data_IF_667474698604
#
_entry.id   IF_667474698604
#
_cell.length_a   1.000
_cell.length_b   1.000
_cell.length_c   1.000
_cell.angle_alpha   90.00
_cell.angle_beta   90.00
_cell.angle_gamma   90.00
#
_symmetry.space_group_name_H-M   'P 1'
#
loop_
_entity.id
_entity.type
_entity.pdbx_description
1 polymer ?
#
# COMPACT_ATOMS: atom_id res chain seq x y z
N UNK A 1 -72.89 -12.34 -21.52
CA UNK A 1 -73.60 -10.97 -20.82
C UNK A 1 -72.61 -10.42 -19.56
N UNK A 2 -72.04 -9.66 -19.96
CA UNK A 2 -71.80 -8.44 -19.24
C UNK A 2 -72.33 -8.29 -18.10
N UNK A 3 -71.29 -7.27 -17.28
CA UNK A 3 -70.20 -5.85 -18.01
C UNK A 3 -69.69 -5.97 -16.07
N UNK A 4 -68.04 -5.76 -16.07
CA UNK A 4 -67.53 -4.44 -15.86
C UNK A 4 -68.03 -3.97 -14.35
N UNK A 5 -66.76 -3.36 -13.50
CA UNK A 5 -65.67 -2.44 -13.58
C UNK A 5 -64.79 -2.76 -12.27
N UNK A 6 -63.55 -2.50 -12.49
CA UNK A 6 -62.45 -1.54 -12.19
C UNK A 6 -63.29 -0.65 -11.21
N UNK A 7 -61.64 -0.30 -9.87
CA UNK A 7 -60.42 0.12 -10.45
C UNK A 7 -59.80 1.01 -9.28
N UNK A 8 -58.57 0.31 -9.22
CA UNK A 8 -57.40 1.80 -9.10
C UNK A 8 -56.04 0.45 -8.95
N UNK A 9 -55.12 0.66 -10.00
CA UNK A 9 -54.59 1.97 -10.43
C UNK A 9 -53.59 2.84 -9.66
N UNK A 10 -52.22 1.85 -9.46
CA UNK A 10 -51.06 2.58 -9.76
C UNK A 10 -49.95 1.77 -10.52
N UNK A 11 -49.77 2.12 -11.53
CA UNK A 11 -48.39 3.08 -12.34
C UNK A 11 -47.59 3.00 -11.98
N UNK A 12 -46.17 2.91 -12.52
CA UNK A 12 -45.91 2.98 -13.61
C UNK A 12 -44.32 2.55 -13.82
N UNK A 13 -44.41 1.27 -14.56
CA UNK A 13 -43.35 1.63 -15.97
C UNK A 13 -42.33 2.69 -16.15
N UNK A 14 -41.33 2.83 -15.39
CA UNK A 14 -39.86 3.09 -15.65
C UNK A 14 -38.75 2.19 -15.53
N UNK A 15 -39.17 0.80 -16.46
CA UNK A 15 -38.04 -0.17 -16.68
C UNK A 15 -38.05 0.85 -18.49
N UNK A 16 -37.36 2.11 -18.44
CA UNK A 16 -37.04 2.84 -19.60
C UNK A 16 -35.89 2.28 -19.24
N UNK A 17 -35.43 1.61 -20.55
CA UNK A 17 -33.89 1.44 -21.39
C UNK A 17 -32.88 2.21 -21.31
N UNK A 18 -32.58 2.65 -19.66
CA UNK A 18 -31.40 2.98 -19.58
C UNK A 18 -30.33 2.64 -20.78
N UNK A 19 -29.81 3.07 -21.97
CA UNK A 19 -29.17 2.37 -22.98
C UNK A 19 -28.20 3.92 -22.25
N UNK A 20 -27.69 4.32 -21.43
CA UNK A 20 -26.24 4.67 -20.74
C UNK A 20 -25.36 3.40 -20.89
N UNK A 21 -24.30 3.53 -21.70
CA UNK A 21 -23.56 2.43 -21.85
C UNK A 21 -22.75 2.60 -20.82
N UNK A 22 -23.27 1.74 -19.70
CA UNK A 22 -22.59 1.43 -18.61
C UNK A 22 -21.51 0.33 -18.99
N UNK A 23 -20.52 0.66 -18.69
CA UNK A 23 -19.38 -0.32 -18.97
C UNK A 23 -18.80 -1.03 -17.98
N UNK A 24 -19.05 -1.67 -17.65
CA UNK A 24 -18.00 -2.83 -17.01
C UNK A 24 -16.87 -3.31 -17.59
N UNK A 25 -15.62 -3.08 -17.05
CA UNK A 25 -14.34 -3.66 -17.07
C UNK A 25 -14.20 -4.52 -15.80
N UNK A 26 -13.83 -5.71 -16.68
CA UNK A 26 -12.52 -7.10 -16.30
C UNK A 26 -11.48 -6.43 -16.17
N UNK A 27 -10.58 -6.52 -15.52
CA UNK A 27 -8.67 -6.06 -15.60
C UNK A 27 -8.38 -7.04 -15.03
N UNK A 28 -6.75 -7.05 -14.97
CA UNK A 28 -6.41 -7.31 -13.90
C UNK A 28 -4.30 -7.73 -14.80
N UNK A 29 -3.47 -8.10 -13.64
CA UNK A 29 -2.11 -8.12 -13.51
C UNK A 29 -1.71 -9.44 -13.09
N UNK A 30 -0.88 -10.14 -13.61
CA UNK A 30 -0.37 -11.18 -13.33
C UNK A 30 1.14 -11.06 -13.12
N UNK A 31 1.85 -10.98 -12.46
CA UNK A 31 3.35 -10.95 -12.28
C UNK A 31 3.72 -12.30 -11.42
N UNK A 32 4.38 -12.81 -11.69
CA UNK A 32 4.95 -14.18 -11.31
C UNK A 32 6.50 -14.05 -11.22
N UNK A 33 7.69 -14.30 -10.28
CA UNK A 33 8.87 -14.27 -10.14
C UNK A 33 9.55 -15.38 -9.42
N UNK A 34 10.40 -15.83 -10.12
CA UNK A 34 11.72 -16.93 -8.73
C UNK A 34 12.59 -15.69 -7.89
N UNK A 35 12.01 -15.99 -6.62
CA UNK A 35 12.65 -14.92 -5.58
C UNK A 35 13.84 -15.63 -4.73
N UNK A 36 14.78 -15.37 -4.82
CA UNK A 36 15.72 -15.61 -3.80
C UNK A 36 16.22 -14.98 -2.67
N UNK A 37 16.27 -14.83 -1.34
CA UNK A 37 16.52 -14.35 -0.01
C UNK A 37 17.61 -15.04 0.88
N UNK A 38 18.45 -14.47 0.90
CA UNK A 38 19.64 -15.02 1.67
C UNK A 38 19.24 -14.56 3.48
N UNK A 39 19.91 -15.34 4.22
CA UNK A 39 19.76 -15.03 5.75
C UNK A 39 18.33 -15.05 6.31
N UNK A 40 16.83 -15.56 5.42
CA UNK A 40 15.78 -15.54 5.70
C UNK A 40 15.34 -15.83 6.94
N UNK A 41 14.72 -15.69 7.57
CA UNK A 41 14.18 -16.12 9.02
C UNK A 41 13.46 -17.94 8.96
N UNK A 42 14.28 -18.30 9.95
CA UNK A 42 14.22 -19.92 10.11
C UNK A 42 14.24 -20.37 11.43
N UNK A 43 13.03 -20.54 12.20
CA UNK A 43 13.64 -20.83 13.44
C UNK A 43 13.05 -21.78 13.67
N UNK A 44 14.41 -22.37 14.70
CA UNK A 44 14.56 -23.71 15.04
C UNK A 44 15.03 -23.55 16.47
N UNK A 45 14.19 -24.69 17.37
CA UNK A 45 14.11 -24.64 18.85
C UNK A 45 14.10 -22.87 19.40
N UNK A 46 13.35 -22.37 18.97
CA UNK A 46 12.88 -20.64 19.21
C UNK A 46 14.20 -20.07 18.80
N UNK A 47 15.17 -20.23 18.06
CA UNK A 47 16.02 -19.76 17.68
C UNK A 47 16.19 -19.46 15.67
N UNK A 48 16.53 -18.21 15.72
CA UNK A 48 16.22 -17.53 13.73
C UNK A 48 17.72 -18.14 13.52
N UNK A 49 18.02 -18.96 13.23
CA UNK A 49 19.06 -19.75 12.63
C UNK A 49 19.32 -19.41 11.41
N UNK A 50 18.10 -18.83 10.43
CA UNK A 50 18.48 -18.08 9.43
C UNK A 50 18.30 -19.46 8.17
N UNK A 51 18.47 -18.72 6.82
CA UNK A 51 18.20 -19.86 5.61
C UNK A 51 18.44 -19.15 4.60
N UNK A 52 18.91 -19.65 3.23
CA UNK A 52 18.61 -19.43 1.59
C UNK A 52 16.80 -20.19 1.24
N UNK A 53 16.59 -19.13 1.21
CA UNK A 53 14.84 -19.04 0.66
C UNK A 53 15.35 -19.29 -0.90
N UNK A 54 14.17 -19.72 -1.80
CA UNK A 54 14.10 -20.00 -2.95
C UNK A 54 12.67 -19.86 -3.43
N UNK A 55 11.39 -18.93 -3.76
CA UNK A 55 10.12 -19.18 -3.64
C UNK A 55 9.87 -18.88 -5.16
N UNK A 56 8.45 -19.53 -5.51
CA UNK A 56 7.81 -18.38 -6.55
C UNK A 56 6.96 -17.63 -5.70
N UNK A 57 7.30 -16.02 -6.49
CA UNK A 57 6.16 -15.27 -5.70
C UNK A 57 5.32 -14.30 -6.52
N UNK A 58 3.94 -14.54 -6.51
CA UNK A 58 3.18 -13.44 -6.88
C UNK A 58 2.70 -12.15 -6.76
N UNK A 59 3.27 -11.70 -5.31
CA UNK A 59 2.85 -10.76 -4.21
C UNK A 59 3.70 -9.75 -3.94
N UNK A 60 4.83 -9.93 -4.36
CA UNK A 60 5.60 -8.90 -4.21
C UNK A 60 6.75 -7.82 -5.06
N UNK A 61 6.17 -8.72 -6.12
CA UNK A 61 6.72 -8.13 -7.77
C UNK A 61 6.19 -6.71 -8.02
N UNK A 62 6.89 -6.09 -9.35
CA UNK A 62 6.84 -4.56 -9.49
C UNK A 62 5.30 -4.36 -9.43
N UNK A 63 4.03 -5.65 -9.84
CA UNK A 63 2.67 -5.63 -9.15
C UNK A 63 2.41 -6.55 -8.56
N UNK A 64 1.78 -6.37 -7.35
CA UNK A 64 1.14 -8.12 -6.70
C UNK A 64 -0.03 -8.45 -7.41
N UNK A 65 0.27 -9.55 -7.85
CA UNK A 65 -0.87 -10.47 -8.66
C UNK A 65 -2.53 -10.09 -8.28
N UNK A 66 -3.45 -9.25 -9.34
CA UNK A 66 -4.59 -8.67 -9.29
C UNK A 66 -5.69 -9.25 -10.04
N UNK A 67 -7.18 -9.40 -10.34
CA UNK A 67 -8.10 -8.88 -10.75
C UNK A 67 -8.93 -8.04 -10.22
N UNK A 68 -9.74 -8.07 -11.07
CA UNK A 68 -11.07 -6.84 -10.24
C UNK A 68 -12.00 -6.37 -11.23
N UNK A 69 -13.25 -5.74 -11.10
CA UNK A 69 -14.41 -5.54 -11.71
C UNK A 69 -14.39 -3.73 -11.82
N UNK A 70 -14.31 -2.89 -12.55
CA UNK A 70 -14.71 -1.72 -12.22
C UNK A 70 -15.91 -1.21 -13.49
N UNK A 71 -16.84 -0.40 -12.54
CA UNK A 71 -17.76 0.27 -13.83
C UNK A 71 -18.09 1.76 -13.48
N UNK A 72 -18.92 2.22 -14.38
CA UNK A 72 -19.57 3.60 -14.46
C UNK A 72 -20.42 3.79 -14.99
N UNK A 73 -22.14 4.16 -14.32
CA UNK A 73 -23.26 4.29 -14.79
C UNK A 73 -23.70 5.80 -15.10
N UNK A 74 -23.52 6.72 -16.48
CA UNK A 74 -23.51 7.81 -16.37
C UNK A 74 -25.25 8.01 -15.78
N UNK A 75 -25.47 9.17 -14.96
CA UNK A 75 -26.35 9.38 -14.03
C UNK A 75 -27.02 10.65 -15.02
N UNK A 76 -26.28 11.28 -15.64
CA UNK A 76 -26.79 12.84 -16.09
C UNK A 76 -25.70 13.89 -15.78
N UNK A 77 -25.87 15.11 -16.50
CA UNK A 77 -25.30 16.48 -16.11
C UNK A 77 -23.64 16.38 -15.34
N UNK A 78 -22.90 15.10 -15.60
CA UNK A 78 -21.79 14.94 -15.67
C UNK A 78 -21.29 14.55 -14.48
N UNK A 79 -22.41 13.69 -13.97
CA UNK A 79 -22.48 12.48 -12.52
C UNK A 79 -22.47 11.13 -13.23
N UNK A 80 -21.47 10.48 -12.29
CA UNK A 80 -21.79 9.03 -12.73
C UNK A 80 -21.52 8.54 -11.34
N UNK A 81 -22.50 7.24 -11.05
CA UNK A 81 -22.52 6.08 -10.16
C UNK A 81 -21.21 5.21 -10.64
N UNK A 82 -20.08 5.27 -9.49
CA UNK A 82 -18.98 4.34 -10.22
C UNK A 82 -18.73 3.13 -8.96
N UNK A 83 -18.31 2.12 -9.26
CA UNK A 83 -17.72 1.16 -8.32
C UNK A 83 -16.43 0.22 -8.71
N UNK A 84 -16.03 0.00 -7.80
CA UNK A 84 -14.35 -0.69 -8.60
C UNK A 84 -14.82 -2.42 -6.99
N UNK A 85 -14.54 -3.64 -7.54
CA UNK A 85 -14.08 -4.61 -6.60
C UNK A 85 -12.25 -5.29 -7.35
N UNK A 86 -11.92 -5.25 -6.56
CA UNK A 86 -10.16 -5.61 -6.81
C UNK A 86 -10.06 -6.65 -5.48
N UNK A 87 -9.37 -7.98 -6.07
CA UNK A 87 -8.96 -8.75 -5.70
C UNK A 87 -7.25 -9.57 -5.55
N UNK A 88 -6.70 -9.53 -4.62
CA UNK A 88 -5.10 -9.83 -4.90
C UNK A 88 -5.32 -11.69 -4.67
N UNK A 89 -4.47 -11.99 -5.54
CA UNK A 89 -4.34 -13.39 -6.32
C UNK A 89 -2.86 -14.17 -5.61
N UNK A 90 -3.15 -14.98 -5.43
CA UNK A 90 -1.73 -15.90 -4.91
C UNK A 90 -2.06 -17.20 -6.28
N UNK A 91 -0.63 -16.91 -7.22
CA UNK A 91 -0.57 -17.72 -7.88
C UNK A 91 0.08 -19.12 -8.07
N UNK A 92 0.61 -19.24 -7.08
CA UNK A 92 1.18 -20.44 -6.35
C UNK A 92 0.18 -21.54 -5.96
N UNK A 93 -0.96 -21.02 -5.28
CA UNK A 93 -1.88 -22.08 -4.24
C UNK A 93 -3.16 -21.44 -4.80
N UNK A 94 -3.52 -20.36 -5.56
CA UNK A 94 -4.79 -19.85 -5.71
C UNK A 94 -5.55 -19.19 -4.64
N UNK A 95 -4.47 -19.09 -3.58
CA UNK A 95 -5.20 -18.40 -2.91
C UNK A 95 -5.37 -16.58 -2.85
N UNK A 96 -6.66 -15.93 -1.72
CA UNK A 96 -6.69 -14.95 -1.49
C UNK A 96 -5.43 -13.82 -1.02
N UNK A 97 -4.99 -13.01 -2.06
CA UNK A 97 -3.81 -12.45 -1.18
C UNK A 97 -4.14 -11.49 -0.37
N UNK A 98 -5.33 -11.13 0.89
CA UNK A 98 -5.61 -10.27 1.27
C UNK A 98 -6.04 -10.82 2.75
N UNK A 99 -5.78 -11.75 3.33
CA UNK A 99 -6.05 -12.07 4.41
C UNK A 99 -7.42 -12.92 4.47
N UNK A 100 -7.46 -13.81 2.81
CA UNK A 100 -8.80 -14.64 2.47
C UNK A 100 -9.86 -13.52 2.26
N UNK A 101 -10.33 -12.22 2.40
CA UNK A 101 -10.72 -11.35 1.48
C UNK A 101 -10.98 -11.28 0.37
N UNK A 102 -12.06 -11.54 -0.56
CA UNK A 102 -12.52 -11.59 -1.48
C UNK A 102 -12.01 -10.60 -2.46
N UNK A 103 -12.35 -9.59 -1.94
CA UNK A 103 -12.21 -7.71 -2.91
C UNK A 103 -11.42 -7.21 -1.76
N UNK A 104 -10.38 -7.78 -1.26
CA UNK A 104 -9.25 -7.13 0.04
C UNK A 104 -8.06 -6.37 -0.58
N UNK A 105 -8.25 -5.82 -1.81
CA UNK A 105 -7.61 -4.58 -2.68
C UNK A 105 -8.30 -3.32 -2.15
N UNK A 106 -9.52 -3.11 -2.97
CA UNK A 106 -10.86 -2.66 -2.84
C UNK A 106 -12.10 -3.48 -3.28
N UNK A 107 -12.80 -2.11 -2.51
CA UNK A 107 -14.42 -3.10 -2.34
C UNK A 107 -14.95 -1.39 -2.39
N UNK A 108 -15.62 -0.54 -3.55
CA UNK A 108 -16.38 0.51 -3.13
C UNK A 108 -17.36 0.88 -4.14
N UNK A 109 -18.48 1.66 -3.29
CA UNK A 109 -19.09 2.74 -4.90
C UNK A 109 -18.74 3.97 -4.16
N UNK A 110 -19.51 4.91 -5.20
CA UNK A 110 -19.74 6.21 -5.05
C UNK A 110 -20.13 6.84 -6.53
N UNK A 111 -20.23 8.09 -6.16
CA UNK A 111 -20.86 9.11 -7.62
C UNK A 111 -19.51 10.03 -7.62
N UNK A 112 -19.59 10.40 -8.72
CA UNK A 112 -18.28 10.98 -9.69
C UNK A 112 -18.81 12.43 -10.18
N UNK A 113 -18.17 13.13 -10.44
CA UNK A 113 -18.31 14.34 -11.14
C UNK A 113 -17.38 15.03 -11.84
N UNK A 114 -17.19 15.27 -13.17
CA UNK A 114 -16.42 15.58 -14.15
C UNK A 114 -15.65 16.94 -13.59
N UNK A 115 -16.45 18.02 -12.62
CA UNK A 115 -15.80 18.93 -12.13
C UNK A 115 -15.50 19.18 -10.74
N UNK A 116 -16.40 18.49 -9.74
CA UNK A 116 -15.91 18.25 -8.73
C UNK A 116 -15.10 17.08 -7.96
N UNK A 117 -14.90 16.22 -8.54
CA UNK A 117 -13.82 14.95 -8.39
C UNK A 117 -15.04 13.75 -7.85
N UNK A 118 -14.57 12.89 -6.97
CA UNK A 118 -15.60 11.75 -6.81
C UNK A 118 -15.70 11.54 -4.84
N UNK A 119 -16.73 10.76 -4.45
CA UNK A 119 -17.18 10.44 -3.03
C UNK A 119 -17.46 9.09 -3.24
N UNK A 120 -16.69 8.01 -2.37
CA UNK A 120 -16.44 6.69 -2.33
C UNK A 120 -16.92 6.08 -0.70
N UNK A 121 -17.82 5.04 -0.58
CA UNK A 121 -17.75 4.79 0.45
C UNK A 121 -17.74 2.97 0.32
N UNK A 122 -16.55 2.21 1.19
CA UNK A 122 -15.77 1.33 1.65
C UNK A 122 -14.25 0.92 1.62
N UNK A 123 -14.39 -0.23 1.20
CA UNK A 123 -12.62 -0.57 1.79
C UNK A 123 -11.72 0.06 0.49
N UNK A 124 -10.65 0.80 0.94
CA UNK A 124 -10.05 1.69 -0.44
C UNK A 124 -8.43 1.76 0.11
N UNK A 125 -7.70 1.98 -0.69
CA UNK A 125 -6.15 2.55 -0.56
C UNK A 125 -6.18 4.17 0.53
N UNK A 126 -5.37 4.01 1.18
CA UNK A 126 -5.39 5.62 1.80
C UNK A 126 -4.43 6.59 0.60
N UNK A 127 -4.38 8.02 1.59
CA UNK A 127 -4.08 9.00 1.17
C UNK A 127 -2.38 9.38 0.74
N UNK A 128 -1.87 8.10 1.17
CA UNK A 128 -0.43 7.80 0.90
C UNK A 128 -0.38 7.17 -0.11
N UNK A 129 -1.08 6.02 -0.55
CA UNK A 129 -1.10 5.51 -2.05
C UNK A 129 -1.41 6.47 -3.03
N UNK A 130 -2.30 7.26 -3.08
CA UNK A 130 -2.78 8.34 -4.50
C UNK A 130 -1.83 9.40 -4.28
N UNK A 131 -1.64 9.97 -2.78
CA UNK A 131 -0.66 11.22 -3.19
C UNK A 131 0.57 11.28 -3.37
N UNK A 132 1.42 10.01 -2.51
CA UNK A 132 2.99 9.76 -2.11
C UNK A 132 3.71 9.00 -3.02
N UNK A 133 3.10 7.53 -3.03
CA UNK A 133 3.79 6.56 -3.58
C UNK A 133 4.03 6.66 -4.75
N UNK A 134 3.18 7.31 -5.95
CA UNK A 134 3.38 7.64 -7.24
C UNK A 134 4.35 8.62 -7.80
N UNK A 135 5.07 8.59 -6.65
CA UNK A 135 6.41 10.28 -6.87
C UNK A 135 7.73 8.98 -5.50
N UNK A 136 7.09 8.27 -5.19
CA UNK A 136 8.25 7.35 -3.93
C UNK A 136 9.68 6.95 -5.29
N UNK A 137 10.37 6.34 -4.87
CA UNK A 137 11.24 5.08 -5.81
C UNK A 137 10.64 4.34 -6.19
N UNK A 138 10.07 3.67 -5.24
CA UNK A 138 8.87 2.11 -5.53
C UNK A 138 7.57 2.35 -6.48
N UNK A 139 7.04 4.19 -6.46
CA UNK A 139 6.27 3.95 -7.17
C UNK A 139 6.45 4.15 -8.76
N UNK A 140 7.38 4.43 -9.26
CA UNK A 140 7.63 4.60 -10.82
C UNK A 140 8.77 3.55 -11.10
N UNK A 141 9.34 3.38 -10.85
CA UNK A 141 10.13 1.96 -11.03
C UNK A 141 8.88 0.66 -10.22
N UNK A 142 8.47 0.43 -9.55
CA UNK A 142 7.53 -0.57 -8.84
C UNK A 142 8.49 -1.62 -8.73
N UNK A 143 8.23 -2.21 -7.14
CA UNK A 143 8.88 -3.66 -7.03
C UNK A 143 8.90 -3.61 -5.39
N UNK A 144 8.14 -4.33 -4.23
CA UNK A 144 8.73 -4.37 -3.03
C UNK A 144 10.52 -4.50 -2.95
N UNK A 145 11.32 -4.58 -3.93
CA UNK A 145 12.38 -4.34 -3.51
C UNK A 145 12.95 -2.93 -3.28
N UNK A 146 12.70 -2.25 -3.84
CA UNK A 146 12.41 -0.56 -3.51
C UNK A 146 11.75 -0.01 -1.92
N UNK A 147 10.49 -0.86 -1.51
CA UNK A 147 10.06 -0.75 -0.41
C UNK A 147 10.82 -0.28 0.88
N UNK A 148 10.45 0.53 1.08
CA UNK A 148 11.09 1.14 2.70
C UNK A 148 11.24 -0.16 3.67
N UNK A 149 12.24 0.09 4.90
CA UNK A 149 12.28 -1.01 5.58
C UNK A 149 10.40 -1.37 6.51
N UNK A 150 10.10 -2.70 6.35
CA UNK A 150 8.96 -3.24 6.71
C UNK A 150 7.42 -2.31 6.65
N UNK A 151 7.62 -1.90 5.10
CA UNK A 151 6.39 -0.77 4.92
C UNK A 151 5.91 -0.08 5.87
N UNK A 152 6.83 0.61 6.93
CA UNK A 152 6.26 1.20 7.87
C UNK A 152 5.44 2.19 7.18
N UNK A 153 5.44 2.89 6.30
CA UNK A 153 4.55 4.14 6.26
C UNK A 153 3.56 4.27 4.96
N UNK A 154 3.70 2.55 4.85
CA UNK A 154 2.60 2.13 4.04
C UNK A 154 2.60 2.69 2.50
N UNK A 155 4.04 3.11 1.98
CA UNK A 155 4.75 3.98 0.65
C UNK A 155 4.05 2.80 -0.17
N UNK A 156 4.47 1.21 0.05
CA UNK A 156 4.40 -0.07 -0.88
C UNK A 156 2.57 -0.69 -0.51
N UNK A 157 1.86 0.18 -0.17
CA UNK A 157 0.59 -0.18 0.07
C UNK A 157 0.05 -1.88 0.39
N UNK A 158 0.88 -2.14 1.11
CA UNK A 158 0.21 -3.31 2.23
C UNK A 158 -0.92 -3.25 3.05
N UNK A 159 -0.99 -1.82 3.59
CA UNK A 159 -2.28 -1.38 4.33
C UNK A 159 -3.21 -0.76 3.50
N UNK A 160 -4.68 -0.73 3.97
CA UNK A 160 -5.49 -0.51 3.27
C UNK A 160 -7.25 -0.10 4.01
N UNK A 161 -7.57 0.68 4.19
CA UNK A 161 -8.94 1.29 4.67
C UNK A 161 -10.31 0.38 4.96
N UNK A 162 -10.80 -0.26 5.99
CA UNK A 162 -12.34 -0.51 5.64
C UNK A 162 -13.33 1.01 6.11
N UNK A 163 -14.28 0.56 5.99
CA UNK A 163 -15.38 1.53 6.39
C UNK A 163 -15.19 2.89 6.11
N UNK A 164 -14.45 3.24 5.28
CA UNK A 164 -14.42 4.34 4.42
C UNK A 164 -14.82 5.26 4.06
N UNK A 165 -15.12 6.86 4.00
CA UNK A 165 -15.53 7.66 3.46
C UNK A 165 -14.42 8.26 2.96
N UNK A 166 -14.07 8.60 1.56
CA UNK A 166 -13.01 9.20 0.82
C UNK A 166 -13.85 10.37 -0.07
N UNK A 167 -12.94 10.82 -0.07
CA UNK A 167 -13.16 12.64 -1.16
C UNK A 167 -11.84 12.34 -1.92
N UNK A 168 -11.76 12.58 -3.35
CA UNK A 168 -10.92 12.90 -4.27
C UNK A 168 -11.68 14.37 -5.43
N UNK A 169 -10.55 15.09 -5.32
CA UNK A 169 -10.82 16.47 -6.06
C UNK A 169 -10.86 15.93 -7.73
N UNK A 170 -11.63 16.69 -8.53
CA UNK A 170 -10.87 16.71 -9.80
C UNK A 170 -9.75 17.28 -9.65
N UNK A 171 -9.28 16.99 -11.34
CA UNK A 171 -7.95 17.88 -11.46
C UNK A 171 -7.76 19.39 -11.88
N UNK A 172 -7.40 19.94 -11.08
CA UNK A 172 -7.47 21.40 -11.26
C UNK A 172 -5.68 22.00 -11.49
N UNK A 173 -5.90 21.44 -13.27
CA UNK A 173 -3.81 22.23 -13.48
C UNK A 173 -3.30 21.56 -13.29
N UNK A 174 -3.48 20.41 -12.81
CA UNK A 174 -2.08 19.07 -12.63
C UNK A 174 -2.78 19.53 -10.76
N UNK A 175 -3.35 20.21 -9.89
CA UNK A 175 -3.33 19.97 -8.94
C UNK A 175 -5.31 18.93 -8.47
N UNK A 176 -4.53 18.14 -7.51
CA UNK A 176 -5.39 16.68 -6.96
C UNK A 176 -4.94 16.88 -5.33
N UNK A 177 -6.40 16.55 -4.74
CA UNK A 177 -6.23 16.84 -3.26
C UNK A 177 -7.56 15.87 -2.70
N UNK A 178 -7.23 15.29 -1.47
CA UNK A 178 -8.55 14.42 -0.76
C UNK A 178 -8.15 14.37 0.46
N UNK A 179 -8.86 13.28 0.81
CA UNK A 179 -8.87 13.03 2.63
C UNK A 179 -9.85 11.75 2.71
N UNK A 180 -9.64 11.18 3.38
CA UNK A 180 -11.01 9.87 3.80
C UNK A 180 -10.67 10.16 5.34
N UNK A 181 -12.37 9.33 5.64
CA UNK A 181 -12.61 9.05 7.33
C UNK A 181 -12.89 7.67 7.39
N UNK A 182 -11.86 6.65 7.81
CA UNK A 182 -12.01 5.43 8.43
C UNK A 182 -12.95 5.10 9.74
N UNK A 183 -13.94 4.82 9.56
CA UNK A 183 -15.05 4.17 11.25
C UNK A 183 -14.13 3.22 11.35
N UNK A 184 -14.18 3.42 13.00
CA UNK A 184 -13.84 2.15 13.55
C UNK A 184 -15.10 1.10 13.72
N UNK A 185 -16.32 1.51 13.51
CA UNK A 185 -17.31 0.40 13.44
C UNK A 185 -18.06 0.05 14.95
N UNK A 186 -17.20 0.58 15.57
CA UNK A 186 -17.55 0.67 17.60
C UNK A 186 -18.95 0.97 17.97
N UNK A 187 -19.85 0.19 17.98
CA UNK A 187 -21.05 0.87 18.87
C UNK A 187 -20.82 1.65 20.01
N UNK A 188 -21.65 2.91 20.29
CA UNK A 188 -21.26 3.60 20.72
C UNK A 188 -20.19 4.37 20.93
N UNK A 189 -18.93 4.20 19.99
CA UNK A 189 -17.78 4.95 20.41
C UNK A 189 -17.29 4.94 18.65
N UNK A 190 -17.64 6.09 18.46
CA UNK A 190 -16.98 6.41 16.78
C UNK A 190 -15.36 6.63 16.34
N UNK A 191 -14.96 7.04 16.88
CA UNK A 191 -13.70 7.11 17.41
C UNK A 191 -12.54 5.87 17.50
N UNK A 192 -13.66 5.02 18.42
CA UNK A 192 -12.46 3.67 18.54
C UNK A 192 -12.28 2.72 17.21
N UNK A 193 -10.92 2.65 17.12
CA UNK A 193 -10.58 2.16 15.67
C UNK A 193 -10.42 3.32 14.39
N UNK A 194 -10.52 4.25 14.95
CA UNK A 194 -10.74 5.11 13.66
C UNK A 194 -9.29 5.77 13.30
N UNK A 195 -9.56 6.09 11.79
CA UNK A 195 -8.38 7.43 11.15
C UNK A 195 -8.93 8.20 10.28
N UNK A 196 -8.08 8.77 10.23
CA UNK A 196 -8.11 9.83 9.08
C UNK A 196 -6.78 10.36 8.37
N UNK A 197 -7.04 10.67 6.67
CA UNK A 197 -5.94 11.09 6.06
C UNK A 197 -6.26 12.03 5.11
N UNK A 198 -5.21 12.97 4.38
CA UNK A 198 -5.73 13.54 3.60
C UNK A 198 -4.06 13.68 2.80
N UNK A 199 -4.30 14.04 1.30
CA UNK A 199 -2.96 14.23 0.17
C UNK A 199 -3.24 14.91 -0.99
N UNK A 200 -2.48 15.64 -1.25
CA UNK A 200 -2.30 16.31 -2.24
C UNK A 200 -1.13 16.31 -2.81
N UNK A 201 -1.03 16.41 -4.41
CA UNK A 201 -0.79 16.10 -5.82
C UNK A 201 -0.71 17.12 -6.67
N UNK A 202 0.76 17.62 -6.76
CA UNK A 202 0.32 18.53 -8.07
C UNK A 202 1.63 17.96 -9.28
N UNK A 203 1.04 17.89 -10.53
CA UNK A 203 1.65 17.33 -11.84
C UNK A 203 1.33 18.55 -12.59
N UNK A 204 3.31 18.78 -13.30
CA UNK A 204 2.59 19.83 -14.59
C UNK A 204 3.95 19.62 -15.18
N UNK A 205 3.96 19.72 -16.80
CA UNK A 205 5.28 19.08 -17.49
C UNK A 205 5.95 18.30 -16.71
N UNK A 206 7.38 18.48 -16.29
CA UNK A 206 8.32 17.73 -15.68
C UNK A 206 7.94 17.21 -14.75
N UNK A 207 7.74 17.91 -13.52
CA UNK A 207 7.38 17.71 -12.19
C UNK A 207 6.41 17.50 -11.52
N UNK A 208 6.38 16.30 -11.24
CA UNK A 208 5.25 15.71 -9.75
C UNK A 208 5.56 15.47 -8.60
N UNK A 209 5.00 16.47 -7.53
CA UNK A 209 4.79 16.56 -6.26
C UNK A 209 3.74 15.93 -5.58
N UNK A 210 3.96 15.37 -4.70
CA UNK A 210 3.30 14.57 -3.44
C UNK A 210 3.54 14.74 -2.35
N UNK A 211 1.95 14.85 -1.12
CA UNK A 211 2.22 14.83 0.27
C UNK A 211 1.03 14.43 0.90
N UNK A 212 1.34 13.55 1.86
CA UNK A 212 -0.13 13.04 2.24
C UNK A 212 0.25 13.16 4.34
N UNK A 213 -0.83 13.16 4.74
CA UNK A 213 -1.32 12.35 6.26
C UNK A 213 -1.61 12.26 6.50
N UNK A 214 -1.43 10.87 7.27
CA UNK A 214 -2.27 9.89 7.72
C UNK A 214 -2.09 9.51 9.57
N UNK A 215 -3.55 9.57 10.07
CA UNK A 215 -3.24 9.11 11.38
C UNK A 215 -4.89 8.08 11.98
N UNK A 216 -3.89 7.44 12.69
CA UNK A 216 -4.77 6.25 13.11
C UNK A 216 -4.55 6.15 14.85
N UNK A 217 -6.54 5.95 15.05
CA UNK A 217 -6.47 5.80 17.18
C UNK A 217 -6.36 4.80 17.40
N UNK A 218 -5.55 3.33 17.97
CA UNK A 218 -5.67 2.02 18.80
C UNK A 218 -5.75 1.34 16.38
N UNK A 219 -4.51 1.70 16.35
CA UNK A 219 -4.35 0.58 15.06
C UNK A 219 -4.25 -0.78 14.60
N UNK A 220 -3.72 -1.37 16.23
CA UNK A 220 -3.93 -2.70 16.55
C UNK A 220 -5.37 -2.85 16.25
N UNK A 221 -6.37 -2.68 16.90
CA UNK A 221 -7.58 -2.92 17.10
C UNK A 221 -7.67 -3.95 19.01
N UNK A 222 -9.05 -3.43 18.86
CA UNK A 222 -9.03 -3.95 20.50
C UNK A 222 -9.91 -5.70 20.37
N UNK A 223 -10.58 -5.66 19.12
CA UNK A 223 -11.63 -6.95 18.64
C UNK A 223 -11.28 -6.78 17.63
N UNK A 224 -11.54 -8.16 16.83
CA UNK A 224 -11.74 -8.42 15.33
C UNK A 224 -12.08 -7.51 14.47
N UNK A 225 -11.43 -7.48 13.68
CA UNK A 225 -11.78 -6.90 11.93
C UNK A 225 -11.57 -5.14 11.64
N UNK A 226 -11.31 -4.79 12.97
CA UNK A 226 -11.28 -3.54 13.03
C UNK A 226 -10.26 -2.69 13.77
N UNK A 227 -9.64 -2.35 12.99
CA UNK A 227 -8.02 -1.64 13.69
C UNK A 227 -7.19 -1.37 12.15
N UNK A 228 -6.65 -0.52 11.89
CA UNK A 228 -5.55 -0.35 10.35
C UNK A 228 -4.72 -1.37 10.39
N UNK A 229 -4.13 -1.75 11.29
CA UNK A 229 -3.38 -3.02 11.33
C UNK A 229 -4.12 -4.75 11.00
N UNK A 230 -5.03 -4.84 10.56
CA UNK A 230 -6.11 -5.64 10.59
C UNK A 230 -6.46 -6.26 8.83
N UNK A 231 -6.57 -7.08 8.55
CA UNK A 231 -7.15 -8.09 7.43
C UNK A 231 -6.12 -8.25 6.67
N UNK A 232 -4.69 -8.34 6.52
CA UNK A 232 -3.55 -8.09 5.73
C UNK A 232 -3.29 -10.09 5.70
N UNK A 233 -2.36 -9.59 4.41
CA UNK A 233 -1.96 -11.72 3.75
C UNK A 233 -1.83 -12.67 4.50
N UNK A 234 -2.50 -13.87 4.30
CA UNK A 234 -1.67 -14.74 5.50
C UNK A 234 -1.99 -14.31 6.86
N UNK A 235 -3.00 -13.73 7.27
CA UNK A 235 -3.06 -12.95 8.97
C UNK A 235 -1.41 -12.54 9.09
N UNK A 236 -0.50 -11.90 8.39
CA UNK A 236 0.48 -11.04 8.54
C UNK A 236 0.47 -9.83 9.46
N UNK A 237 0.57 -9.48 10.42
CA UNK A 237 0.05 -8.31 11.09
C UNK A 237 1.56 -6.68 10.20
N UNK A 238 1.42 -5.75 10.25
CA UNK A 238 2.68 -4.96 9.92
C UNK A 238 3.98 -4.99 10.90
N UNK A 239 3.20 -5.51 12.07
CA UNK A 239 3.80 -5.83 13.00
C UNK A 239 4.37 -7.15 13.35
N UNK A 240 4.80 -7.66 12.88
CA UNK A 240 5.29 -8.95 12.85
C UNK A 240 6.72 -9.15 12.65
N UNK A 241 7.99 -8.11 12.30
CA UNK A 241 9.12 -7.72 12.43
C UNK A 241 9.22 -7.59 13.53
N UNK A 242 10.74 -7.51 14.24
CA UNK A 242 11.39 -7.15 15.34
C UNK A 242 11.57 -6.22 15.11
N UNK A 243 11.64 -5.42 13.72
CA UNK A 243 11.72 -3.42 13.58
C UNK A 243 10.91 -2.97 14.18
N UNK A 244 9.53 -3.41 14.08
CA UNK A 244 7.84 -2.75 15.22
C UNK A 244 7.37 -3.65 15.55
N UNK A 245 7.88 -4.81 16.21
CA UNK A 245 6.48 -5.75 16.71
C UNK A 245 6.59 -5.50 18.27
N UNK A 246 7.89 -4.77 19.10
CA UNK A 246 7.49 -4.28 20.28
C UNK A 246 6.75 -2.93 20.14
N UNK A 247 6.22 -2.45 19.57
CA UNK A 247 5.65 -1.49 19.50
C UNK A 247 3.87 -1.80 19.19
N UNK A 248 3.62 -2.79 18.82
CA UNK A 248 2.01 -3.39 19.29
C UNK A 248 0.79 -2.64 20.42
N UNK A 249 1.16 -1.79 21.46
CA UNK A 249 0.31 -1.80 22.46
C UNK A 249 0.37 -0.14 22.23
N UNK A 250 0.89 0.42 20.91
CA UNK A 250 0.72 2.10 20.55
C UNK A 250 -0.66 1.70 20.57
N UNK A 251 -0.89 3.33 21.11
CA UNK A 251 -2.59 3.73 20.83
C UNK A 251 -2.58 4.83 19.85
N UNK A 252 -1.64 5.17 19.03
CA UNK A 252 -1.82 5.68 18.01
C UNK A 252 -0.84 5.08 16.87
N UNK A 253 -0.92 5.71 15.34
CA UNK A 253 0.07 5.25 15.01
C UNK A 253 -0.05 6.75 13.53
N UNK A 254 1.05 7.09 13.04
CA UNK A 254 1.00 8.72 12.18
C UNK A 254 1.82 8.44 10.82
N UNK A 255 1.68 8.76 9.84
CA UNK A 255 2.44 9.00 9.03
C UNK A 255 2.43 10.29 8.38
N UNK A 256 3.57 10.68 8.16
CA UNK A 256 3.99 12.15 7.39
C UNK A 256 4.83 11.82 5.97
N UNK A 257 4.41 11.81 4.59
CA UNK A 257 5.62 11.22 3.70
C UNK A 257 5.19 12.47 2.43
N UNK A 258 6.31 12.82 1.97
CA UNK A 258 6.16 13.90 0.75
C UNK A 258 7.50 13.15 -0.03
N UNK A 259 7.34 13.45 -1.50
CA UNK A 259 7.77 13.40 -2.65
C UNK A 259 8.07 13.67 -3.69
N UNK A 260 8.58 14.12 -4.48
CA UNK A 260 8.75 14.77 -6.04
C UNK A 260 9.36 13.73 -6.89
N UNK A 261 8.91 14.04 -7.93
CA UNK A 261 9.55 13.51 -9.21
C UNK A 261 9.83 14.34 -10.24
N UNK A 262 11.42 14.37 -11.04
CA UNK A 262 11.16 15.09 -12.50
C UNK A 262 11.77 14.67 -13.58
N UNK A 263 11.28 14.70 -14.42
CA UNK A 263 11.69 14.26 -16.12
C UNK A 263 12.72 15.00 -16.70
N UNK A 264 13.55 14.09 -16.85
CA UNK A 264 14.66 15.02 -17.58
C UNK A 264 15.11 14.12 -19.05
N UNK A 265 14.82 14.42 -20.17
CA UNK A 265 14.75 13.54 -21.17
C UNK A 265 14.37 12.15 -21.25
N UNK A 266 15.22 11.16 -21.26
CA UNK A 266 14.84 9.72 -21.32
C UNK A 266 14.92 9.11 -19.47
N UNK A 267 15.42 10.43 -18.43
CA UNK A 267 15.21 9.75 -17.15
C UNK A 267 14.28 10.55 -16.11
N UNK A 268 13.48 9.62 -15.65
CA UNK A 268 12.85 10.28 -14.17
C UNK A 268 13.63 9.93 -13.25
N UNK A 269 13.77 11.12 -12.37
CA UNK A 269 14.80 11.19 -11.07
C UNK A 269 13.46 11.13 -9.61
N UNK A 270 13.50 10.39 -8.26
CA UNK A 270 13.09 11.46 -7.18
C UNK A 270 13.89 11.85 -6.31
N UNK A 271 13.10 12.19 -5.31
CA UNK A 271 13.17 12.08 -3.77
C UNK A 271 11.90 12.31 -3.22
N UNK A 272 12.34 11.68 -1.69
CA UNK A 272 11.31 11.30 -0.93
C UNK A 272 11.88 11.01 0.23
N UNK A 273 10.80 11.31 1.43
CA UNK A 273 10.98 11.45 2.64
C UNK A 273 9.44 11.13 3.35
N UNK A 274 9.73 9.93 4.40
CA UNK A 274 8.55 10.32 5.79
C UNK A 274 8.98 10.18 6.58
N UNK A 275 8.31 10.54 8.12
CA UNK A 275 8.44 10.04 9.20
C UNK A 275 6.99 9.27 9.50
N UNK A 276 7.39 8.11 10.20
CA UNK A 276 6.42 7.24 11.11
C UNK A 276 6.51 7.10 12.59
N UNK A 277 5.01 7.72 13.29
CA UNK A 277 5.28 7.32 14.72
C UNK A 277 4.61 6.41 15.03
N UNK A 278 5.04 5.70 16.29
CA UNK A 278 3.74 4.43 16.88
C UNK A 278 4.26 5.70 18.43
N UNK A 279 2.97 6.44 18.96
CA UNK A 279 2.74 7.08 19.86
C UNK A 279 2.03 6.00 21.00
N UNK A 280 2.25 6.74 22.31
CA UNK A 280 1.47 6.66 23.28
C UNK A 280 1.92 4.88 23.28
N UNK A 281 3.07 3.72 23.53
CA UNK A 281 3.43 2.51 23.31
C UNK A 281 2.84 2.45 24.96
N UNK A 282 1.97 1.48 25.07
CA UNK A 282 1.97 1.37 26.78
C UNK A 282 3.23 0.50 27.65
N UNK A 283 3.85 -0.66 26.37
CA UNK A 283 5.03 -1.05 27.11
C UNK A 283 6.05 -0.68 27.22
N UNK A 284 5.91 0.89 26.83
CA UNK A 284 7.02 1.22 27.00
C UNK A 284 7.13 3.05 27.84
N UNK A 285 5.90 3.06 28.73
CA UNK A 285 5.07 3.82 29.56
C UNK A 285 4.98 5.03 28.43
N UNK A 286 4.20 4.77 27.59
CA UNK A 286 3.45 6.00 27.23
C UNK A 286 4.46 6.66 26.22
N UNK A 287 5.84 6.23 26.21
CA UNK A 287 6.49 6.86 25.08
C UNK A 287 6.46 6.77 23.58
N UNK A 288 6.99 7.61 22.72
CA UNK A 288 6.69 6.93 21.31
C UNK A 288 7.94 6.61 20.42
N UNK A 289 7.86 5.94 19.87
CA UNK A 289 8.61 5.48 18.58
C UNK A 289 8.77 5.92 17.40
N UNK A 290 9.63 6.35 16.80
CA UNK A 290 9.76 7.45 15.30
C UNK A 290 10.39 7.20 14.63
N UNK A 291 9.86 6.63 12.78
CA UNK A 291 11.23 6.49 11.85
C UNK A 291 11.52 7.60 10.88
N UNK A 292 12.06 8.00 10.87
CA UNK A 292 12.58 8.72 9.95
C UNK A 292 13.42 7.95 8.52
N UNK A 293 12.80 8.09 6.91
CA UNK A 293 12.86 7.51 5.48
C UNK A 293 13.33 8.68 4.98
N UNK A 294 14.22 8.18 4.29
CA UNK A 294 14.64 9.49 3.53
C UNK A 294 15.27 8.73 2.27
N UNK A 295 14.50 8.75 0.90
CA UNK A 295 14.83 7.94 -0.52
C UNK A 295 15.28 8.92 -1.50
N UNK A 296 16.31 8.42 -2.46
CA UNK A 296 16.16 9.11 -3.96
C UNK A 296 16.56 7.65 -4.72
N UNK A 297 16.35 8.21 -5.70
CA UNK A 297 16.43 6.99 -7.31
C UNK A 297 16.35 7.84 -8.50
N UNK A 298 16.16 7.06 -9.23
CA UNK A 298 16.56 7.07 -11.30
C UNK A 298 16.06 5.93 -11.90
N UNK A 299 15.49 6.33 -12.62
CA UNK A 299 14.88 5.55 -13.55
C UNK A 299 15.00 6.23 -15.35
N UNK A 300 16.42 5.14 -15.67
CA UNK A 300 16.54 5.41 -17.29
C UNK A 300 15.98 4.57 -18.24
N UNK A 301 15.40 4.98 -19.42
CA UNK A 301 14.51 4.50 -20.71
C UNK A 301 15.39 4.78 -21.90
N UNK A 302 16.33 3.42 -21.87
CA UNK A 302 17.45 3.33 -23.01
C UNK A 302 17.04 2.81 -24.20
N UNK A 303 15.75 2.13 -24.22
CA UNK A 303 14.84 1.98 -25.58
C UNK A 303 13.28 1.68 -25.29
N UNK A 304 12.59 1.79 -26.33
CA UNK A 304 11.15 1.86 -26.20
C UNK A 304 10.71 0.53 -25.48
N UNK A 305 11.60 -0.77 -25.13
CA UNK A 305 12.02 -1.61 -25.02
C UNK A 305 12.04 -2.11 -23.85
N UNK A 306 13.21 -1.25 -23.35
CA UNK A 306 14.11 -1.46 -22.10
C UNK A 306 14.49 -0.54 -21.58
N UNK A 307 14.23 -0.64 -19.89
CA UNK A 307 14.35 0.43 -18.72
C UNK A 307 15.03 -0.07 -17.64
N UNK A 308 16.19 0.51 -17.32
CA UNK A 308 16.92 0.25 -15.95
C UNK A 308 16.79 1.49 -15.21
N UNK A 309 16.61 0.78 -13.78
CA UNK A 309 16.49 1.71 -12.59
C UNK A 309 17.37 1.56 -11.25
N UNK A 310 18.02 2.72 -10.35
CA UNK A 310 18.19 2.50 -9.15
C UNK A 310 18.07 3.37 -7.85
N UNK A 311 17.68 2.77 -6.61
CA UNK A 311 17.07 3.27 -6.02
C UNK A 311 18.09 3.42 -4.39
N UNK A 312 18.04 4.20 -3.65
CA UNK A 312 18.65 4.11 -2.49
C UNK A 312 17.80 4.91 -1.45
N UNK A 313 17.31 3.82 0.33
CA UNK A 313 17.01 4.49 1.00
C UNK A 313 17.73 4.46 2.50
N UNK A 314 17.38 5.07 3.29
CA UNK A 314 17.98 5.61 4.58
C UNK A 314 16.87 5.51 5.52
N UNK A 315 16.76 4.41 6.45
CA UNK A 315 15.94 4.49 7.22
C UNK A 315 16.39 4.51 9.02
N UNK A 316 15.78 5.83 9.60
CA UNK A 316 16.52 5.78 10.96
C UNK A 316 15.03 5.77 11.98
N UNK A 317 15.02 4.98 13.08
CA UNK A 317 13.93 5.01 14.14
C UNK A 317 15.15 5.90 15.65
N UNK A 318 14.26 6.18 16.38
CA UNK A 318 14.95 6.99 17.64
C UNK A 318 15.37 5.93 18.53
N UNK A 319 16.03 6.28 19.90
CA UNK A 319 16.27 5.18 20.70
C UNK A 319 14.51 5.86 21.40
N UNK A 320 14.27 4.44 22.63
CA UNK A 320 12.95 4.82 23.13
C UNK A 320 13.15 4.38 24.64
N UNK A 321 13.40 5.26 25.68
CA UNK A 321 13.31 4.63 27.05
C UNK A 321 12.18 3.19 27.31
N UNK A 322 12.94 2.38 27.72
CA UNK A 322 11.76 1.59 28.19
C UNK A 322 11.55 1.52 29.55
N UNK A 323 11.93 2.08 30.29
CA UNK A 323 11.58 2.48 31.80
C UNK A 323 12.25 1.34 32.88
N UNK A 324 13.05 0.74 32.44
CA UNK A 324 13.86 -0.63 33.30
C UNK A 324 15.05 -0.10 33.24
N UNK A 325 15.81 1.08 32.85
CA UNK A 325 16.87 1.46 32.92
C UNK A 325 17.57 1.10 31.27
N UNK A 326 16.92 1.00 30.50
CA UNK A 326 17.13 0.71 29.08
C UNK A 326 16.51 0.68 27.62
N UNK A 327 17.64 1.43 26.08
CA UNK A 327 16.71 1.68 25.60
C UNK A 327 16.15 0.43 24.36
N UNK A 328 15.44 0.94 23.32
CA UNK A 328 14.93 -0.27 22.58
C UNK A 328 15.05 0.87 21.35
N UNK A 329 15.00 0.66 20.01
CA UNK A 329 14.95 1.37 18.99
C UNK A 329 16.05 2.03 18.71
N UNK A 330 16.63 3.20 17.74
CA UNK A 330 17.52 3.82 17.06
C UNK A 330 18.08 2.54 16.15
N UNK A 331 17.34 2.25 15.48
CA UNK A 331 17.52 1.13 13.99
C UNK A 331 18.27 2.48 13.08
N UNK A 332 18.83 1.79 12.08
CA UNK A 332 19.36 2.30 11.22
C UNK A 332 19.29 1.13 9.86
N UNK A 333 18.69 1.62 9.12
CA UNK A 333 18.95 1.02 7.93
C UNK A 333 19.53 1.48 6.39
N UNK A 334 20.23 0.71 5.36
CA UNK A 334 20.60 1.01 4.40
C UNK A 334 20.55 0.61 3.20
N UNK A 335 19.04 0.97 2.38
CA UNK A 335 19.01 -0.33 1.28
C UNK A 335 19.45 0.05 -0.13
N UNK A 336 20.06 -0.06 -0.83
CA UNK A 336 20.32 -0.28 -2.34
C UNK A 336 19.48 -0.95 -2.76
N UNK A 337 18.70 -0.63 -4.40
CA UNK A 337 17.92 -1.79 -5.08
C UNK A 337 18.19 -1.33 -6.57
N UNK A 338 17.94 -2.47 -7.01
CA UNK A 338 18.01 -2.17 -8.86
C UNK A 338 17.25 -2.58 -9.54
N UNK A 339 17.05 -2.32 -10.55
CA UNK A 339 15.52 -3.17 -11.53
C UNK A 339 16.40 -2.36 -12.95
N UNK A 340 15.94 -3.93 -13.89
CA UNK A 340 16.17 -3.80 -15.46
C UNK A 340 14.62 -4.83 -15.56
N UNK A 341 13.82 -3.59 -16.47
CA UNK A 341 12.45 -4.35 -17.57
C UNK A 341 12.57 -4.54 -18.52
N UNK A 342 12.33 -5.20 -18.97
CA UNK A 342 12.40 -5.39 -20.72
C UNK A 342 10.63 -5.70 -21.25
N UNK A 343 10.43 -4.36 -22.02
CA UNK A 343 8.64 -4.41 -22.51
C UNK A 343 9.06 -5.84 -24.08
N UNK A 344 7.88 -7.17 -23.74
CA UNK A 344 8.07 -7.85 -24.77
C UNK A 344 6.92 -7.07 -25.71
N UNK A 345 5.85 -6.67 -25.16
CA UNK A 345 4.76 -5.61 -25.46
C UNK A 345 4.12 -4.74 -24.47
N UNK A 346 3.18 -3.66 -24.96
CA UNK A 346 2.31 -2.64 -23.86
C UNK A 346 2.41 -3.79 -22.81
N UNK A 347 1.29 -4.63 -22.39
CA UNK A 347 0.90 -5.68 -21.81
C UNK A 347 1.78 -6.72 -20.83
N UNK A 348 3.13 -7.10 -21.47
CA UNK A 348 3.84 -8.28 -21.18
C UNK A 348 5.30 -8.21 -21.12
N UNK A 349 6.02 -7.95 -19.94
CA UNK A 349 7.29 -7.51 -20.18
C UNK A 349 8.40 -8.82 -19.06
N UNK A 350 9.49 -8.58 -19.04
CA UNK A 350 10.08 -9.43 -18.15
C UNK A 350 10.83 -8.45 -17.56
N UNK A 351 11.58 -9.02 -16.08
CA UNK A 351 12.34 -8.21 -15.47
C UNK A 351 13.04 -9.06 -14.23
N UNK A 352 14.43 -8.06 -14.33
CA UNK A 352 15.54 -8.44 -13.20
C UNK A 352 15.61 -7.55 -12.18
N UNK A 353 15.70 -7.85 -10.76
CA UNK A 353 15.99 -6.89 -9.49
C UNK A 353 16.52 -7.57 -8.55
N UNK A 354 17.31 -6.45 -8.33
CA UNK A 354 17.97 -7.02 -6.98
C UNK A 354 18.18 -5.94 -5.47
N UNK A 355 18.07 -6.26 -4.64
CA UNK A 355 17.95 -5.64 -3.69
C UNK A 355 19.21 -5.70 -2.38
N UNK A 356 19.68 -4.72 -1.40
CA UNK A 356 20.60 -5.50 -0.52
C UNK A 356 20.59 -4.83 0.35
N UNK A 357 20.25 -4.83 1.81
CA UNK A 357 20.16 -3.90 2.72
C UNK A 357 20.90 -4.37 4.44
N UNK A 358 21.52 -3.61 4.64
CA UNK A 358 21.89 -3.16 6.25
C UNK A 358 21.34 -2.70 7.00
N UNK A 359 21.11 -3.42 8.16
CA UNK A 359 20.48 -2.88 9.53
C UNK A 359 21.51 -2.51 10.66
N UNK A 360 21.83 -1.87 11.46
CA UNK A 360 21.94 -1.69 12.90
C UNK A 360 21.49 -1.26 13.69
N UNK A 361 22.40 -1.09 15.13
CA UNK A 361 21.40 -0.65 16.24
C UNK A 361 20.72 -1.84 17.27
N UNK A 362 19.67 -1.00 17.76
CA UNK A 362 18.59 -2.23 18.88
C UNK A 362 17.30 -2.36 18.24
N UNK A 363 16.76 -3.51 17.98
CA UNK A 363 15.33 -3.82 17.60
C UNK A 363 14.52 -3.34 18.50
N UNK A 364 13.44 -3.21 18.13
CA UNK A 364 11.81 -2.51 19.13
C UNK A 364 11.59 -3.80 20.26
N UNK A 365 12.52 -5.05 19.65
CA UNK A 365 12.24 -6.18 21.27
C UNK A 365 13.47 -5.92 21.96
N UNK A 366 14.98 -5.02 22.17
CA UNK A 366 15.73 -4.88 22.77
C UNK A 366 16.90 -5.74 22.26
N UNK A 367 16.53 -6.61 21.30
CA UNK A 367 17.92 -7.36 20.37
C UNK A 367 18.43 -6.52 19.82
N UNK A 368 20.00 -6.77 18.57
CA UNK A 368 19.90 -6.48 17.54
C UNK A 368 18.95 -6.01 16.22
N UNK A 369 19.20 -5.10 15.30
CA UNK A 369 18.73 -5.07 14.55
C UNK A 369 19.01 -5.61 13.51
N UNK A 370 18.12 -5.96 12.56
CA UNK A 370 18.34 -6.88 11.45
C UNK A 370 17.69 -6.93 10.51
N UNK A 371 18.15 -7.09 9.19
CA UNK A 371 17.51 -6.25 7.82
C UNK A 371 16.11 -7.15 7.63
N UNK A 372 15.11 -6.44 6.75
CA UNK A 372 14.10 -7.21 6.52
C UNK A 372 13.55 -5.73 5.23
N UNK A 373 13.56 -6.66 4.07
CA UNK A 373 13.84 -6.16 2.69
C UNK A 373 12.48 -6.61 2.59
N UNK A 374 11.50 -5.23 2.12
CA UNK A 374 10.09 -5.03 1.71
C UNK A 374 9.22 -5.97 2.17
N UNK A 375 9.04 -6.36 3.92
CA UNK A 375 8.53 -6.93 4.66
C UNK A 375 9.03 -8.86 4.07
N UNK A 376 10.40 -9.28 3.24
CA UNK A 376 10.43 -10.46 2.88
C UNK A 376 10.84 -11.51 4.00
N UNK A 377 10.64 -10.94 5.62
CA UNK A 377 10.56 -11.38 6.55
C UNK A 377 12.08 -11.30 7.57
N UNK A 378 12.33 -10.91 9.02
CA UNK A 378 13.50 -10.65 9.51
C UNK A 378 14.65 -11.62 9.21
N UNK A 379 15.49 -11.20 8.41
CA UNK A 379 16.98 -11.88 8.40
C UNK A 379 17.68 -12.46 9.85
N UNK A 380 18.05 -13.32 9.52
CA UNK A 380 19.28 -13.90 10.87
C UNK A 380 20.24 -12.85 10.83
N UNK A 381 20.81 -12.18 10.19
CA UNK A 381 21.98 -11.29 10.23
C UNK A 381 21.41 -9.91 9.98
N UNK A 382 22.24 -8.82 10.31
CA UNK A 382 22.73 -7.70 9.86
C UNK A 382 22.20 -7.02 8.77
N UNK A 383 21.96 -8.63 7.59
CA UNK A 383 22.81 -8.66 6.29
C UNK A 383 21.31 -9.24 5.47
N UNK A 384 21.06 -8.62 4.70
CA UNK A 384 19.70 -9.24 3.52
C UNK A 384 19.94 -9.00 2.03
N UNK A 385 19.78 -9.86 1.66
CA UNK A 385 19.85 -9.35 0.05
C UNK A 385 18.86 -10.32 -0.94
N UNK A 386 18.16 -9.86 -1.56
CA UNK A 386 16.92 -10.74 -2.08
C UNK A 386 17.03 -10.11 -3.83
N UNK A 387 17.27 -11.34 -4.49
CA UNK A 387 16.61 -11.31 -5.86
C UNK A 387 16.04 -11.99 -6.83
N UNK A 388 14.93 -11.01 -7.82
CA UNK A 388 14.07 -11.50 -8.24
C UNK A 388 14.44 -11.78 -9.89
N UNK A 389 13.67 -12.61 -10.44
CA UNK A 389 13.37 -12.83 -11.87
C UNK A 389 12.07 -13.33 -12.19
N UNK A 390 11.33 -12.66 -12.87
CA UNK A 390 10.13 -12.38 -13.43
C UNK A 390 9.31 -12.44 -14.67
N UNK A 391 8.45 -12.79 -14.78
CA UNK A 391 7.20 -11.85 -16.13
C UNK A 391 6.14 -11.70 -15.40
N UNK A 392 5.50 -10.67 -16.16
CA UNK A 392 4.02 -9.68 -15.37
C UNK A 392 3.66 -10.04 -16.98
N UNK A 393 2.34 -9.87 -16.85
CA UNK A 393 1.29 -9.37 -18.17
C UNK A 393 -0.19 -8.99 -17.64
N UNK A 394 -0.25 -7.68 -18.27
CA UNK A 394 -1.83 -7.04 -18.14
C UNK A 394 -2.66 -7.19 -19.05
N UNK A 395 -3.94 -7.21 -18.22
CA UNK A 395 -5.10 -7.84 -19.20
C UNK A 395 -6.13 -6.65 -19.28
#
# INVERSE_FOLDING_TARGET
MKKHAMTAALTLLCASYAHAQSSMTLYGVIDEGLQFVNNNKNVVNGHNVGGRQWTLDSTNGINGSRWGLRGAEDLGGGLAAIFTLESGVNLNNGALGQGGAEFGRQAFVGISSATLGAITLGRQYDSIFWYVQPVTTLGYLGSAAFAHPGDLDNTNNSLRLNNTIRYTSANYRGLTFGGELSLGGQAGNITAGSGYNAGVAYTNGPLALGAAYEYFKNPTGATGSTGFFTGNPNGATQLSGVLNSGYVSATSYQVIAAGATYRIGNAIMNIGYSNVEYGNITALRGNSAKFNTAEAGIKYQFTPAFSAGLGYTYTKGNAVDNGAGGTVGNQHFNQLAALADYFVSRRTDFYAEASVQKASGVSSTGGAAVANIGNLGDSSTPHQVAVRLAMRHRF
#
